data_IF_557576862657
#
_entry.id   IF_557576862657
#
_cell.length_a   1.000
_cell.length_b   1.000
_cell.length_c   1.000
_cell.angle_alpha   90.00
_cell.angle_beta   90.00
_cell.angle_gamma   90.00
#
_symmetry.space_group_name_H-M   'P 1'
#
loop_
_entity.id
_entity.type
_entity.pdbx_description
1 polymer ?
#
# COMPACT_ATOMS: atom_id res chain seq x y z
N UNK A 1 -32.53 -11.45 -9.14
CA UNK A 1 -30.81 -11.12 -8.97
C UNK A 1 -30.97 -10.90 -10.28
N UNK A 2 -30.11 -9.85 -11.03
CA UNK A 2 -29.63 -10.12 -12.22
C UNK A 2 -28.08 -9.94 -12.44
N UNK A 3 -27.65 -10.68 -13.62
CA UNK A 3 -25.85 -10.68 -13.42
C UNK A 3 -25.18 -9.31 -13.34
N UNK A 4 -26.08 -8.26 -13.80
CA UNK A 4 -25.66 -7.19 -13.38
C UNK A 4 -25.03 -6.54 -11.97
N UNK A 5 -25.96 -7.28 -11.14
CA UNK A 5 -26.24 -6.82 -10.05
C UNK A 5 -25.11 -7.94 -9.20
N UNK A 6 -25.20 -8.85 -9.52
CA UNK A 6 -24.22 -9.87 -9.44
C UNK A 6 -22.65 -9.03 -9.20
N UNK A 7 -22.34 -8.85 -10.57
CA UNK A 7 -21.52 -8.38 -10.88
C UNK A 7 -20.90 -7.38 -9.96
N UNK A 8 -21.82 -6.23 -9.69
CA UNK A 8 -21.86 -4.84 -8.82
C UNK A 8 -21.41 -5.38 -7.62
N UNK A 9 -21.57 -6.47 -7.08
CA UNK A 9 -21.37 -6.84 -6.07
C UNK A 9 -19.87 -7.34 -5.38
N UNK A 10 -19.75 -8.22 -6.56
CA UNK A 10 -18.52 -8.77 -6.52
C UNK A 10 -17.57 -7.75 -6.78
N UNK A 11 -17.97 -6.80 -7.81
CA UNK A 11 -16.39 -5.58 -7.88
C UNK A 11 -16.21 -4.67 -6.41
N UNK A 12 -17.69 -4.67 -5.78
CA UNK A 12 -17.57 -3.73 -4.02
C UNK A 12 -16.53 -4.61 -3.21
N UNK A 13 -17.04 -5.52 -3.76
CA UNK A 13 -16.02 -6.75 -2.25
C UNK A 13 -14.48 -6.59 -2.98
N UNK A 14 -13.74 -6.36 -4.57
CA UNK A 14 -12.92 -6.29 -4.41
C UNK A 14 -12.20 -4.94 -4.24
N UNK A 15 -13.13 -3.82 -4.40
CA UNK A 15 -13.09 -2.48 -3.91
C UNK A 15 -12.34 -2.65 -2.90
N UNK A 16 -13.20 -3.43 -1.67
CA UNK A 16 -12.97 -3.00 0.21
C UNK A 16 -11.49 -3.88 0.20
N UNK A 17 -11.24 -5.00 -0.74
CA UNK A 17 -10.60 -5.56 -0.61
C UNK A 17 -9.26 -4.73 -0.80
N UNK A 18 -9.21 -4.09 -1.93
CA UNK A 18 -8.04 -2.87 -2.18
C UNK A 18 -8.43 -1.91 -1.43
N UNK A 19 -9.07 -1.24 -0.89
CA UNK A 19 -8.83 -0.51 0.28
C UNK A 19 -8.21 -0.74 1.09
N UNK A 20 -8.57 -1.99 1.72
CA UNK A 20 -7.62 -2.12 3.09
C UNK A 20 -6.07 -2.81 2.77
N UNK A 21 -6.21 -3.48 1.87
CA UNK A 21 -4.58 -3.93 1.57
C UNK A 21 -3.73 -2.07 1.39
N UNK A 22 -4.34 -1.09 0.64
CA UNK A 22 -3.96 0.40 0.78
C UNK A 22 -3.38 0.74 2.25
N UNK A 23 -4.29 0.78 2.94
CA UNK A 23 -4.42 1.15 4.71
C UNK A 23 -3.42 0.10 5.45
N UNK A 24 -3.05 -1.16 5.03
CA UNK A 24 -1.88 -1.72 5.01
C UNK A 24 -0.84 -1.93 5.23
N UNK A 25 -1.09 -1.15 3.71
CA UNK A 25 0.75 -0.52 3.20
C UNK A 25 1.10 0.82 3.74
N UNK A 26 -0.08 1.27 3.83
CA UNK A 26 0.15 2.76 4.54
C UNK A 26 0.72 2.62 5.85
N UNK A 27 -0.03 1.65 6.39
CA UNK A 27 0.68 1.35 8.21
C UNK A 27 1.94 0.74 7.86
N UNK A 28 2.19 -0.62 7.13
CA UNK A 28 3.23 -0.51 6.91
C UNK A 28 4.91 0.41 6.53
N UNK A 29 3.95 1.30 6.17
CA UNK A 29 5.39 2.43 5.73
C UNK A 29 5.14 3.30 6.86
N UNK A 30 4.58 3.38 7.55
CA UNK A 30 4.94 4.00 8.71
C UNK A 30 5.72 3.47 9.76
N UNK A 31 5.76 2.29 10.26
CA UNK A 31 6.51 1.51 10.69
C UNK A 31 8.15 1.72 10.21
N UNK A 32 7.82 1.28 8.84
CA UNK A 32 9.56 1.17 7.86
C UNK A 32 10.31 2.59 8.44
N UNK A 33 9.19 4.28 8.54
CA UNK A 33 9.81 4.87 8.81
C UNK A 33 10.09 4.85 10.41
N UNK A 34 9.35 4.60 11.17
CA UNK A 34 9.38 4.60 12.67
C UNK A 34 10.88 3.96 13.55
N UNK A 35 11.39 2.56 12.54
CA UNK A 35 12.23 1.48 12.39
C UNK A 35 13.27 2.13 12.32
N UNK A 36 13.65 3.04 10.91
CA UNK A 36 14.58 4.13 10.41
C UNK A 36 14.96 5.06 11.19
N UNK A 37 13.95 5.95 11.60
CA UNK A 37 14.10 6.79 13.22
C UNK A 37 14.89 6.27 14.03
N UNK A 38 14.25 4.90 14.87
CA UNK A 38 15.01 4.59 15.75
C UNK A 38 16.43 3.89 15.53
N UNK A 39 16.63 3.35 14.64
CA UNK A 39 17.79 2.92 13.84
C UNK A 39 19.44 4.42 13.89
N UNK A 40 18.50 5.38 13.10
CA UNK A 40 19.31 6.73 13.41
C UNK A 40 20.10 7.01 14.45
N UNK A 41 18.95 6.80 15.93
CA UNK A 41 19.09 7.11 16.96
C UNK A 41 19.94 6.68 17.73
N UNK A 42 20.60 5.04 17.47
CA UNK A 42 21.65 4.80 17.67
C UNK A 42 22.57 4.51 17.38
N UNK A 43 23.10 5.35 16.41
CA UNK A 43 24.47 6.12 16.17
C UNK A 43 24.10 6.95 14.97
N UNK A 44 23.61 8.40 15.42
CA UNK A 44 23.07 9.28 14.77
C UNK A 44 25.02 10.13 13.56
N UNK A 45 25.91 9.50 14.21
CA UNK A 45 27.49 9.89 13.17
C UNK A 45 27.25 9.19 12.12
N UNK A 46 27.22 7.53 12.10
CA UNK A 46 27.36 6.67 11.18
C UNK A 46 25.73 6.25 10.39
N UNK A 47 24.49 6.62 10.29
CA UNK A 47 23.28 6.04 10.16
C UNK A 47 23.72 4.82 9.61
N UNK A 48 24.37 5.05 7.73
CA UNK A 48 24.57 3.90 6.98
C UNK A 48 25.29 2.47 7.86
N UNK A 49 25.85 2.83 9.27
CA UNK A 49 26.55 1.48 9.94
C UNK A 49 25.38 0.56 10.45
N UNK A 50 24.09 1.23 10.95
CA UNK A 50 23.05 1.04 11.33
C UNK A 50 21.44 0.74 10.97
N UNK A 51 21.17 1.73 9.50
CA UNK A 51 20.52 1.38 9.20
C UNK A 51 20.69 0.34 7.91
N UNK A 52 19.84 -0.83 7.63
CA UNK A 52 20.67 -1.56 6.66
C UNK A 52 19.26 -0.92 5.29
N UNK A 53 20.40 -1.50 4.11
CA UNK A 53 19.77 -0.67 3.28
C UNK A 53 18.31 -1.41 2.39
N UNK A 54 18.31 -2.99 3.10
CA UNK A 54 17.05 -3.42 2.89
C UNK A 54 15.73 -2.72 3.20
N UNK A 55 15.81 -2.05 3.97
CA UNK A 55 14.70 -1.21 5.24
C UNK A 55 13.84 -0.35 3.76
N UNK A 56 15.13 0.83 2.92
CA UNK A 56 15.10 1.86 2.04
C UNK A 56 14.27 0.75 1.00
N UNK A 57 14.87 -0.07 0.57
CA UNK A 57 14.10 -1.17 -0.87
C UNK A 57 12.98 -1.68 -0.07
N UNK A 58 12.75 -2.15 1.14
CA UNK A 58 11.24 -2.67 1.20
C UNK A 58 10.49 -0.89 1.48
N UNK A 59 10.48 0.15 1.70
CA UNK A 59 9.73 1.32 1.58
C UNK A 59 9.64 1.79 0.03
N UNK A 60 10.69 1.56 -0.77
CA UNK A 60 10.92 1.39 -2.35
C UNK A 60 9.50 0.30 -2.62
N UNK A 61 9.74 -1.07 -2.31
CA UNK A 61 8.39 -1.56 -2.76
C UNK A 61 6.74 -1.53 -2.02
N UNK A 62 6.98 -0.89 -1.26
CA UNK A 62 5.84 -0.49 -0.34
C UNK A 62 5.00 0.70 -1.12
N UNK A 63 5.88 1.37 -1.30
CA UNK A 63 5.28 2.57 -2.13
C UNK A 63 4.97 1.80 -3.69
N UNK A 64 5.88 1.76 -4.00
CA UNK A 64 5.00 0.77 -5.46
C UNK A 64 3.78 -0.29 -5.20
N UNK A 65 3.91 -0.58 -4.02
CA UNK A 65 2.16 -1.57 -4.25
C UNK A 65 1.37 -0.51 -4.03
N UNK A 66 1.61 0.59 -3.47
CA UNK A 66 0.38 1.22 -3.10
C UNK A 66 -0.21 2.24 -4.36
N UNK A 67 1.07 2.71 -5.16
CA UNK A 67 0.78 3.44 -6.32
C UNK A 67 -0.43 2.22 -7.43
N UNK A 68 0.34 0.98 -7.23
CA UNK A 68 -0.31 -0.06 -7.81
C UNK A 68 -1.93 -0.19 -7.81
N UNK A 69 -2.09 -0.46 -6.14
CA UNK A 69 -3.43 -0.22 -5.61
C UNK A 69 -4.17 0.94 -5.82
N UNK A 70 -3.98 1.77 -5.95
CA UNK A 70 -4.71 3.07 -6.31
C UNK A 70 -4.93 3.10 -7.48
N UNK A 71 -3.87 2.42 -9.10
CA UNK A 71 -4.74 2.69 -10.18
C UNK A 71 -5.21 1.65 -10.36
N UNK A 72 -5.25 0.51 -9.76
CA UNK A 72 -6.44 -0.82 -9.71
C UNK A 72 -7.89 0.04 -9.51
N UNK A 73 -7.58 0.57 -8.21
CA UNK A 73 -8.74 1.20 -7.86
C UNK A 73 -9.71 2.14 -8.33
N UNK A 74 -8.95 2.84 -9.42
CA UNK A 74 -9.56 4.19 -9.90
C UNK A 74 -9.78 3.48 -11.88
N UNK A 75 -8.96 2.53 -11.84
CA UNK A 75 -9.76 1.57 -13.10
C UNK A 75 -10.93 0.41 -12.86
N UNK A 76 -10.98 0.29 -11.08
CA UNK A 76 -12.11 -0.26 -10.89
C UNK A 76 -13.45 0.43 -10.73
N UNK A 77 -13.11 1.75 -10.50
CA UNK A 77 -14.25 3.05 -10.28
C UNK A 77 -14.90 3.27 -11.69
N UNK A 78 -13.54 2.96 -12.59
CA UNK A 78 -14.52 3.82 -13.73
C UNK A 78 -14.89 2.74 -14.70
N UNK A 79 -14.72 1.40 -14.29
CA UNK A 79 -15.62 0.26 -14.54
C UNK A 79 -17.09 0.20 -14.31
N UNK A 80 -16.95 0.49 -12.92
CA UNK A 80 -18.19 0.22 -12.06
C UNK A 80 -19.39 1.33 -12.57
N UNK A 81 -18.75 2.80 -12.84
CA UNK A 81 -19.46 4.15 -13.37
C UNK A 81 -19.87 4.07 -15.22
N UNK A 82 -19.45 2.78 -15.49
CA UNK A 82 -19.75 2.91 -17.12
C UNK A 82 -20.32 1.53 -17.07
N UNK A 83 -21.10 0.77 -16.42
CA UNK A 83 -21.72 -0.12 -16.18
C UNK A 83 -23.21 0.17 -15.86
#
# INVERSE_FOLDING_TARGET
MSALEELAQVLGVVEQHLLDAGAHLGTTRTSLDEAEKALVTLDPEHPETVVPPSLHRADDQVERAQDMVEQVLGTLRDFVTRL
#
